data_IF_392291182766
#
_entry.id   IF_392291182766
#
_cell.length_a   1.000
_cell.length_b   1.000
_cell.length_c   1.000
_cell.angle_alpha   90.00
_cell.angle_beta   90.00
_cell.angle_gamma   90.00
#
_symmetry.space_group_name_H-M   'P 1'
#
loop_
_entity.id
_entity.type
_entity.pdbx_description
1 polymer ?
#
# COMPACT_ATOMS: atom_id res chain seq x y z
N UNK A 1 26.81 2.93 28.06
CA UNK A 1 26.07 2.40 26.84
C UNK A 1 24.62 2.04 27.73
N UNK A 2 23.46 2.92 27.13
CA UNK A 2 22.11 2.51 27.30
C UNK A 2 21.52 1.17 26.89
N UNK A 3 22.01 0.17 27.36
CA UNK A 3 21.28 -1.20 27.56
C UNK A 3 19.86 -1.19 26.80
N UNK A 4 19.74 -1.59 26.04
CA UNK A 4 18.26 -1.77 25.83
C UNK A 4 17.27 -2.30 26.74
N UNK A 5 16.55 -1.43 27.30
CA UNK A 5 15.49 -1.91 28.02
C UNK A 5 14.22 -2.85 27.52
N UNK A 6 14.04 -3.63 28.87
CA UNK A 6 13.24 -4.58 28.32
C UNK A 6 11.65 -3.92 27.44
N UNK A 7 11.48 -2.56 28.10
CA UNK A 7 10.52 -1.55 27.41
C UNK A 7 11.22 -1.39 26.17
N UNK A 8 12.14 -1.46 25.54
CA UNK A 8 12.32 -0.90 24.16
C UNK A 8 12.09 -1.99 23.15
N UNK A 9 12.49 -2.92 23.49
CA UNK A 9 12.19 -4.45 22.54
C UNK A 9 10.60 -4.42 22.87
N UNK A 10 10.35 -4.40 23.54
CA UNK A 10 8.29 -4.50 23.57
C UNK A 10 7.58 -3.70 22.76
N UNK A 11 8.08 -2.00 22.55
CA UNK A 11 7.85 -0.88 21.99
C UNK A 11 8.43 -1.73 20.54
N UNK A 12 9.21 -2.10 20.35
CA UNK A 12 10.27 -2.48 19.06
C UNK A 12 9.09 -3.39 18.11
N UNK A 13 8.51 -4.91 19.29
CA UNK A 13 7.53 -5.99 18.68
C UNK A 13 5.95 -5.17 18.65
N UNK A 14 5.69 -4.18 19.29
CA UNK A 14 4.66 -3.75 19.23
C UNK A 14 4.06 -2.98 17.79
N UNK A 15 5.13 -1.99 17.82
CA UNK A 15 5.37 -1.47 16.75
C UNK A 15 5.34 -2.11 15.22
N UNK A 16 6.05 -3.15 15.03
CA UNK A 16 5.97 -3.89 14.03
C UNK A 16 4.97 -4.44 13.77
N UNK A 17 3.92 -5.17 14.72
CA UNK A 17 3.02 -6.08 14.50
C UNK A 17 2.03 -4.90 14.50
N UNK A 18 1.82 -3.25 14.83
CA UNK A 18 0.95 -2.61 14.18
C UNK A 18 1.09 -2.03 12.80
N UNK A 19 2.37 -2.20 12.27
CA UNK A 19 2.76 -2.00 10.62
C UNK A 19 2.03 -3.13 9.94
N UNK A 20 1.93 -4.04 10.21
CA UNK A 20 1.38 -5.39 9.73
C UNK A 20 -0.15 -5.24 9.66
N UNK A 21 -0.41 -4.71 10.72
CA UNK A 21 -1.97 -4.44 10.90
C UNK A 21 -2.61 -2.96 9.92
N UNK A 22 -1.63 -2.26 9.61
CA UNK A 22 -1.98 -0.76 9.23
C UNK A 22 -1.84 -1.50 7.61
N UNK A 23 -0.71 -1.76 7.27
CA UNK A 23 -0.73 -2.73 5.88
C UNK A 23 -2.18 -3.05 5.18
N UNK A 24 -2.43 -4.29 5.81
CA UNK A 24 -3.43 -4.83 5.40
C UNK A 24 -4.97 -4.04 5.46
N UNK A 25 -5.14 -3.08 6.74
CA UNK A 25 -6.19 -2.27 6.61
C UNK A 25 -6.06 -0.98 5.32
N UNK A 26 -4.81 -0.93 5.21
CA UNK A 26 -4.93 -0.46 3.59
C UNK A 26 -5.10 -0.90 2.58
N UNK A 27 -4.52 -1.66 2.38
CA UNK A 27 -4.94 -3.18 1.03
C UNK A 27 -6.24 -3.27 1.20
N UNK A 28 -7.16 -3.47 2.38
CA UNK A 28 -8.42 -3.84 2.48
C UNK A 28 -9.91 -2.75 1.89
N UNK A 29 -9.14 -1.20 2.15
CA UNK A 29 -9.24 -0.47 1.42
C UNK A 29 -9.68 -0.04 -0.03
N UNK A 30 -8.65 -0.86 -0.60
CA UNK A 30 -8.51 -1.01 -2.34
C UNK A 30 -9.34 -2.18 -2.88
N UNK A 31 -9.58 -2.85 -1.72
CA UNK A 31 -9.99 -4.60 -2.13
C UNK A 31 -10.88 -4.54 -3.63
N UNK A 32 -11.46 -3.74 -4.18
CA UNK A 32 -11.52 -3.42 -5.33
C UNK A 32 -11.27 -2.49 -5.86
N UNK A 33 -10.41 -2.55 -7.20
CA UNK A 33 -9.70 -1.71 -8.03
C UNK A 33 -10.65 -0.32 -8.65
N UNK A 34 -10.57 0.61 -8.59
CA UNK A 34 -11.33 1.83 -8.73
C UNK A 34 -11.21 1.92 -10.58
N UNK A 35 -12.54 2.68 -11.01
CA UNK A 35 -12.62 2.27 -12.08
C UNK A 35 -11.51 3.22 -13.38
N UNK A 36 -10.57 3.97 -12.54
CA UNK A 36 -9.42 4.70 -12.98
C UNK A 36 -8.38 3.98 -13.28
N UNK A 37 -7.85 2.91 -11.99
CA UNK A 37 -6.72 2.06 -11.76
C UNK A 37 -7.18 0.79 -12.92
N UNK A 38 -8.80 0.24 -13.14
CA UNK A 38 -8.58 -0.50 -14.06
C UNK A 38 -8.82 0.10 -15.69
N UNK A 39 -9.03 0.99 -15.65
CA UNK A 39 -8.74 1.65 -17.68
C UNK A 39 -7.55 2.50 -17.56
N UNK A 40 -6.52 2.43 -16.23
CA UNK A 40 -5.37 3.15 -17.16
C UNK A 40 -5.03 3.10 -18.06
N UNK A 41 -4.30 2.01 -19.03
CA UNK A 41 -4.59 1.38 -19.74
C UNK A 41 -5.25 1.54 -21.26
N UNK A 42 -6.11 1.73 -20.58
CA UNK A 42 -7.24 2.37 -22.12
C UNK A 42 -6.96 3.72 -22.75
N UNK A 43 -6.88 4.84 -21.74
CA UNK A 43 -6.40 6.11 -21.94
C UNK A 43 -7.47 7.13 -21.75
N UNK A 44 -7.94 7.96 -21.95
CA UNK A 44 -9.37 9.46 -21.44
C UNK A 44 -10.50 8.62 -22.25
N UNK A 45 -11.33 8.24 -21.81
CA UNK A 45 -12.28 8.10 -22.51
C UNK A 45 -13.05 8.87 -23.80
N UNK A 46 -12.90 8.63 -24.95
CA UNK A 46 -13.14 9.53 -26.20
C UNK A 46 -11.97 10.10 -26.54
N UNK A 47 -10.82 9.69 -26.58
CA UNK A 47 -9.86 9.94 -26.53
C UNK A 47 -9.19 8.22 -27.04
N UNK A 48 -8.33 8.50 -28.71
CA UNK A 48 -7.84 6.75 -29.04
C UNK A 48 -7.06 6.51 -28.12
N UNK A 49 -7.11 5.07 -27.61
CA UNK A 49 -5.78 4.21 -26.88
C UNK A 49 -4.27 4.52 -26.93
N UNK A 50 -3.63 5.23 -26.40
CA UNK A 50 -2.40 5.76 -26.49
C UNK A 50 -1.34 4.23 -27.14
N UNK A 51 -0.63 4.63 -28.42
CA UNK A 51 -0.08 3.53 -29.31
C UNK A 51 0.94 2.93 -28.51
N UNK A 52 0.80 1.55 -27.74
CA UNK A 52 1.91 0.91 -26.78
C UNK A 52 3.46 1.25 -27.66
N UNK A 53 3.81 1.40 -27.11
CA UNK A 53 5.58 1.59 -26.72
C UNK A 53 5.90 0.68 -27.07
N UNK A 54 6.58 0.21 -28.02
CA UNK A 54 7.45 -1.33 -28.31
C UNK A 54 8.31 -1.06 -27.92
#
# INVERSE_FOLDING_TARGET
MASNTKATTVKRKNKHEAAGRRRKNRQARRSTVSAVELFAALGEPGKPAPKAAK
#
